data_IF_655635101963
#
_entry.id   IF_655635101963
#
_cell.length_a   1.000
_cell.length_b   1.000
_cell.length_c   1.000
_cell.angle_alpha   90.00
_cell.angle_beta   90.00
_cell.angle_gamma   90.00
#
_symmetry.space_group_name_H-M   'P 1'
#
loop_
_entity.id
_entity.type
_entity.pdbx_description
1 polymer ?
#
# COMPACT_ATOMS: atom_id res chain seq x y z
N UNK A 1 -10.41 -4.69 5.64
CA UNK A 1 -9.50 -5.35 5.73
C UNK A 1 -8.89 -6.76 5.12
N UNK A 2 -9.52 -7.73 4.90
CA UNK A 2 -9.07 -8.97 4.54
C UNK A 2 -8.95 -8.72 3.03
N UNK A 3 -9.49 -8.20 2.28
CA UNK A 3 -9.29 -7.71 0.66
C UNK A 3 -7.62 -7.40 0.39
N UNK A 4 -7.21 -5.97 1.82
CA UNK A 4 -6.17 -5.40 1.61
C UNK A 4 -4.88 -6.61 1.28
N UNK A 5 -4.87 -7.13 2.52
CA UNK A 5 -3.93 -8.19 2.58
C UNK A 5 -4.10 -9.60 1.68
N UNK A 6 -4.93 -9.50 1.05
CA UNK A 6 -5.26 -10.80 0.39
C UNK A 6 -4.77 -10.26 -1.24
N UNK A 7 -4.71 -8.72 -1.41
CA UNK A 7 -4.82 -7.95 -2.36
C UNK A 7 -2.91 -8.13 -2.54
N UNK A 8 -2.29 -7.46 -1.05
CA UNK A 8 -0.89 -7.55 -1.02
C UNK A 8 0.02 -8.77 -1.31
N UNK A 9 -0.59 -9.55 -0.88
CA UNK A 9 0.39 -11.06 -1.25
C UNK A 9 0.05 -11.34 -2.77
N UNK A 10 -1.21 -11.21 -3.21
CA UNK A 10 -1.61 -11.47 -4.30
C UNK A 10 -0.77 -10.50 -5.48
N UNK A 11 -0.70 -9.80 -5.13
CA UNK A 11 0.09 -8.16 -6.07
C UNK A 11 2.20 -8.65 -5.84
N UNK A 12 2.22 -8.56 -4.82
CA UNK A 12 3.60 -9.18 -4.34
C UNK A 12 4.00 -10.10 -5.69
N UNK A 13 3.40 -11.30 -5.85
CA UNK A 13 3.43 -12.06 -6.83
C UNK A 13 3.33 -12.28 -7.94
N UNK A 14 2.46 -11.15 -8.52
CA UNK A 14 2.18 -10.67 -10.14
C UNK A 14 3.42 -10.39 -10.35
N UNK A 15 3.89 -11.17 -11.63
CA UNK A 15 4.71 -10.19 -12.64
C UNK A 15 4.27 -9.49 -13.64
N UNK A 16 2.72 -9.35 -13.25
CA UNK A 16 1.98 -8.28 -14.62
C UNK A 16 1.21 -7.36 -13.71
N UNK A 17 0.79 -7.01 -13.01
CA UNK A 17 0.41 -5.43 -12.24
C UNK A 17 0.84 -4.55 -12.19
N UNK A 18 0.46 -3.63 -12.55
CA UNK A 18 1.16 -2.19 -12.41
C UNK A 18 0.60 -1.12 -11.18
N UNK A 19 -0.61 -1.39 -11.46
CA UNK A 19 -1.84 -0.14 -10.50
C UNK A 19 -2.94 -1.43 -9.94
N UNK A 20 -3.68 -1.14 -9.00
CA UNK A 20 -4.88 -1.10 -8.55
C UNK A 20 -5.59 -0.46 -7.11
N UNK A 21 -6.77 -0.11 -7.02
CA UNK A 21 -7.61 0.28 -6.24
C UNK A 21 -8.63 -0.15 -5.95
N UNK A 22 -8.94 -0.21 -4.41
CA UNK A 22 -10.16 -0.36 -3.68
C UNK A 22 -10.93 1.01 -2.96
N UNK A 23 -12.01 0.42 -2.93
CA UNK A 23 -12.93 1.79 -2.30
C UNK A 23 -13.74 1.28 -1.17
N UNK A 24 -13.91 1.91 0.05
CA UNK A 24 -14.65 1.40 1.34
C UNK A 24 -15.34 2.38 1.42
N UNK A 25 -16.60 1.80 1.71
CA UNK A 25 -17.80 3.37 2.85
C UNK A 25 -17.32 2.93 3.92
N UNK A 26 -17.39 2.40 4.50
CA UNK A 26 -16.92 1.78 5.49
C UNK A 26 -16.01 0.51 6.25
N UNK A 27 -15.19 1.22 6.53
CA UNK A 27 -14.10 -0.07 6.53
C UNK A 27 -13.53 0.04 8.99
N UNK A 28 -14.10 -0.96 9.13
CA UNK A 28 -13.81 -1.59 10.40
C UNK A 28 -12.54 -2.18 10.48
N UNK A 29 -11.77 -1.60 11.63
CA UNK A 29 -10.92 -1.69 12.15
C UNK A 29 -9.38 -1.38 11.72
N UNK A 30 -9.50 -0.48 11.44
CA UNK A 30 -8.85 0.31 11.14
C UNK A 30 -7.17 0.40 10.73
N UNK A 31 -6.93 0.64 12.63
CA UNK A 31 -6.01 0.76 13.92
C UNK A 31 -4.97 -1.27 13.32
N UNK A 32 -6.20 -1.96 13.71
CA UNK A 32 -5.71 -3.16 13.48
C UNK A 32 -4.91 -3.69 11.63
N UNK A 33 -5.24 -2.82 10.88
CA UNK A 33 -4.78 -2.92 9.87
C UNK A 33 -3.35 -2.54 9.62
N UNK A 34 -3.58 -1.27 9.78
CA UNK A 34 -2.53 -0.37 9.88
C UNK A 34 -1.39 -1.04 10.80
N UNK A 35 -1.43 -1.90 11.81
CA UNK A 35 -0.60 -2.94 12.80
C UNK A 35 -0.61 -3.95 11.90
N UNK A 36 -0.99 -4.84 11.58
CA UNK A 36 -0.78 -5.59 10.56
C UNK A 36 0.47 -5.51 9.90
N UNK A 37 -0.14 -4.00 8.90
CA UNK A 37 1.38 -3.51 7.96
C UNK A 37 2.22 -3.02 7.77
N UNK A 38 1.97 -2.34 9.21
CA UNK A 38 4.02 -2.11 9.69
C UNK A 38 3.68 -0.89 9.72
N UNK A 39 4.78 -0.29 9.90
CA UNK A 39 5.34 1.09 9.50
C UNK A 39 4.77 1.48 8.35
N UNK A 40 4.17 2.84 8.58
CA UNK A 40 3.91 3.47 7.18
C UNK A 40 5.11 5.45 6.95
N UNK A 41 4.69 5.62 6.07
CA UNK A 41 4.89 7.00 5.75
C UNK A 41 4.27 7.86 5.42
N UNK A 42 4.08 9.07 5.93
CA UNK A 42 3.00 9.98 5.26
C UNK A 42 3.31 11.07 4.71
N UNK A 43 2.68 11.18 3.36
CA UNK A 43 3.16 12.27 1.88
C UNK A 43 2.30 13.76 2.21
N UNK A 44 2.63 14.56 1.51
CA UNK A 44 2.50 16.05 1.82
C UNK A 44 0.78 15.96 1.62
N UNK A 45 0.08 14.93 0.72
CA UNK A 45 -1.37 14.79 0.82
C UNK A 45 -1.66 14.03 2.27
N UNK A 46 -1.11 13.84 3.08
CA UNK A 46 -1.46 13.10 4.33
C UNK A 46 -2.04 11.78 4.08
N UNK A 47 -1.47 11.08 2.89
CA UNK A 47 -1.78 9.57 2.70
C UNK A 47 -0.83 9.09 3.33
N UNK A 48 -1.18 7.66 3.44
CA UNK A 48 -0.06 6.69 4.47
C UNK A 48 0.03 5.52 3.35
N UNK A 49 1.46 5.45 3.29
CA UNK A 49 2.14 4.37 2.64
C UNK A 49 3.17 3.25 3.27
N UNK A 50 2.59 2.18 2.55
CA UNK A 50 3.38 0.69 3.33
C UNK A 50 4.27 0.24 2.01
N UNK A 51 5.37 0.50 2.12
CA UNK A 51 6.52 -0.19 1.03
C UNK A 51 7.08 -1.47 1.50
N UNK A 52 6.59 -2.83 0.18
CA UNK A 52 7.05 -4.03 0.44
C UNK A 52 7.87 -4.71 -0.41
N UNK A 53 8.93 -5.09 -0.80
CA UNK A 53 10.13 -5.06 -1.64
C UNK A 53 9.71 -6.62 -2.64
N UNK A 54 9.10 -6.45 -3.83
CA UNK A 54 9.18 -7.44 -4.75
C UNK A 54 9.81 -8.01 -5.11
N UNK A 55 10.36 -9.69 -4.88
CA UNK A 55 11.16 -10.31 -4.94
C UNK A 55 11.60 -10.29 -6.24
N UNK A 56 13.29 -10.24 -6.69
CA UNK A 56 13.61 -10.65 -7.57
C UNK A 56 13.95 -9.17 -8.82
N UNK A 57 13.21 -8.34 -7.94
CA UNK A 57 13.09 -7.29 -8.83
C UNK A 57 13.70 -5.39 -8.09
N UNK A 58 13.74 -4.65 -8.56
CA UNK A 58 14.46 -3.56 -7.94
C UNK A 58 12.66 -2.74 -7.80
N UNK A 59 11.73 -3.31 -7.63
CA UNK A 59 10.28 -2.33 -7.74
C UNK A 59 10.05 -3.01 -6.36
N UNK A 60 8.97 -1.89 -5.60
CA UNK A 60 7.95 -2.48 -4.43
C UNK A 60 6.59 -2.48 -4.94
N UNK A 61 6.07 -3.05 -4.19
CA UNK A 61 4.58 -2.92 -3.90
C UNK A 61 4.50 -1.44 -2.75
N UNK A 62 4.15 -0.55 -3.12
CA UNK A 62 3.37 0.39 -2.58
C UNK A 62 2.22 0.64 -1.90
N UNK A 63 1.66 0.56 -1.09
CA UNK A 63 0.58 0.69 -0.33
C UNK A 63 -0.12 1.77 -0.12
N UNK A 64 -0.71 2.78 -0.60
CA UNK A 64 -1.40 4.51 -0.59
C UNK A 64 -2.64 3.88 0.50
N UNK A 65 -2.44 4.81 1.02
CA UNK A 65 -4.11 4.83 1.93
C UNK A 65 -4.83 6.40 2.04
N UNK A 66 -5.79 6.88 1.97
CA UNK A 66 -6.30 8.31 1.72
C UNK A 66 -7.15 8.38 2.16
N UNK A 67 -8.16 9.47 2.15
CA UNK A 67 -9.64 9.70 1.48
C UNK A 67 -10.22 10.64 0.60
N UNK A 68 -10.87 9.61 -0.17
CA UNK A 68 -11.22 10.24 -1.66
C UNK A 68 -12.72 10.37 -1.53
N UNK A 69 -13.45 12.00 -2.04
CA UNK A 69 -14.85 11.62 -2.02
C UNK A 69 -15.56 10.96 -0.98
N UNK A 70 -14.96 11.34 0.25
CA UNK A 70 -16.18 11.06 1.35
C UNK A 70 -15.14 9.39 2.00
N UNK A 71 -14.96 8.50 0.48
CA UNK A 71 -14.53 7.12 0.80
C UNK A 71 -13.19 7.11 1.55
N UNK A 72 -12.86 5.46 1.96
CA UNK A 72 -11.70 5.25 2.17
C UNK A 72 -10.71 4.79 0.59
N UNK A 73 -10.16 4.87 0.85
CA UNK A 73 -9.25 4.37 -0.60
C UNK A 73 -7.76 3.75 -0.07
N UNK A 74 -7.58 2.71 -0.90
CA UNK A 74 -6.36 1.89 -0.63
C UNK A 74 -5.95 1.96 -2.28
N UNK A 75 -4.74 2.22 -2.48
CA UNK A 75 -4.10 1.98 -3.93
C UNK A 75 -2.96 1.14 -3.59
N UNK A 76 -2.60 0.07 -4.46
CA UNK A 76 -1.66 -0.67 -4.73
C UNK A 76 -1.00 -0.06 -5.98
N UNK A 77 0.19 0.10 -5.91
CA UNK A 77 1.66 0.54 -7.50
C UNK A 77 2.18 -0.19 -7.10
N UNK A 78 3.38 -0.82 -8.07
CA UNK A 78 4.49 -0.86 -8.48
C UNK A 78 5.37 0.59 -8.83
N UNK A 79 6.25 0.15 -7.62
CA UNK A 79 7.42 1.53 -7.76
C UNK A 79 8.69 1.59 -8.16
N UNK A 80 9.37 1.97 -8.59
CA UNK A 80 11.07 1.72 -8.62
C UNK A 80 11.23 2.11 -7.32
N UNK A 81 12.28 1.18 -6.39
CA UNK A 81 12.73 1.57 -5.14
C UNK A 81 13.43 2.92 -5.27
N UNK A 82 13.89 3.19 -6.29
CA UNK A 82 14.41 4.94 -6.13
C UNK A 82 13.62 5.76 -5.92
N UNK A 83 12.19 5.68 -6.14
CA UNK A 83 11.12 7.09 -5.99
C UNK A 83 10.84 6.51 -4.76
N UNK A 84 11.00 5.66 -3.63
CA UNK A 84 10.40 5.66 -2.42
C UNK A 84 10.97 6.57 -1.37
N UNK A 85 10.47 6.86 -0.48
CA UNK A 85 10.78 7.77 0.36
C UNK A 85 12.31 7.60 0.92
N UNK A 86 13.61 8.40 1.08
CA UNK A 86 15.10 7.64 1.28
C UNK A 86 14.71 6.84 2.82
N UNK A 87 14.19 7.47 3.57
CA UNK A 87 13.98 6.73 5.34
C UNK A 87 12.71 5.94 5.29
N UNK A 88 12.06 5.76 3.76
CA UNK A 88 10.82 4.45 4.27
C UNK A 88 11.33 3.34 4.87
N UNK A 89 10.71 2.64 6.01
CA UNK A 89 10.62 1.04 6.14
C UNK A 89 10.35 0.57 4.56
N UNK A 90 11.31 0.01 3.71
CA UNK A 90 10.93 -1.17 3.40
C UNK A 90 10.79 -2.97 3.44
N UNK A 91 9.52 -3.27 3.84
CA UNK A 91 9.70 -4.59 3.95
C UNK A 91 9.97 -5.62 3.23
#
# INVERSE_FOLDING_TARGET
MENVLFLKMRLLTSPVFEDYTIYYDNLKDMDRLCSVLGRFEIDDDQEKHWYYRIPDTNQVLDIGHGHFYGHLKFSFLRTEISDVPKNAIIY
#
